data_IF_135197782123
#
_entry.id   IF_135197782123
#
_cell.length_a   1.000
_cell.length_b   1.000
_cell.length_c   1.000
_cell.angle_alpha   90.00
_cell.angle_beta   90.00
_cell.angle_gamma   90.00
#
_symmetry.space_group_name_H-M   'P 1'
#
loop_
_entity.id
_entity.type
_entity.pdbx_description
1 polymer ?
#
# COMPACT_ATOMS: atom_id res chain seq x y z
N UNK A 1 -7.36 -70.81 -59.33
CA UNK A 1 -5.94 -70.12 -59.54
C UNK A 1 -5.95 -69.28 -58.10
N UNK A 2 -4.94 -68.67 -57.42
CA UNK A 2 -4.53 -68.25 -56.12
C UNK A 2 -4.55 -68.62 -55.01
N UNK A 3 -3.55 -68.98 -54.38
CA UNK A 3 -3.71 -69.30 -52.90
C UNK A 3 -3.93 -67.31 -52.42
N UNK A 4 -4.07 -66.93 -51.15
CA UNK A 4 -3.07 -66.59 -49.87
C UNK A 4 -3.88 -66.60 -48.74
N UNK A 5 -3.47 -66.98 -47.85
CA UNK A 5 -3.70 -66.86 -46.30
C UNK A 5 -2.52 -65.44 -45.70
N UNK A 6 -2.89 -65.01 -44.69
CA UNK A 6 -2.46 -64.14 -44.20
C UNK A 6 -2.76 -62.51 -43.32
N UNK A 7 -3.64 -62.35 -42.08
CA UNK A 7 -4.10 -61.14 -41.86
C UNK A 7 -2.66 -60.45 -41.39
N UNK A 8 -2.36 -59.22 -41.72
CA UNK A 8 -1.95 -57.98 -41.40
C UNK A 8 -1.98 -57.88 -39.74
N UNK A 9 -0.79 -57.84 -38.68
CA UNK A 9 -0.22 -57.50 -37.93
C UNK A 9 0.75 -56.65 -38.18
N UNK A 10 0.21 -55.18 -38.34
CA UNK A 10 1.45 -54.08 -38.66
C UNK A 10 2.34 -53.76 -36.72
N UNK A 11 3.67 -54.11 -36.94
CA UNK A 11 4.58 -53.55 -35.63
C UNK A 11 4.47 -52.22 -36.03
N UNK A 12 4.56 -51.36 -34.82
CA UNK A 12 4.78 -50.13 -34.64
C UNK A 12 6.01 -49.95 -33.81
N UNK A 13 7.07 -49.10 -33.99
CA UNK A 13 8.30 -49.27 -33.72
C UNK A 13 8.67 -49.19 -32.39
N UNK A 14 9.62 -49.84 -31.57
CA UNK A 14 10.08 -49.31 -30.49
C UNK A 14 11.20 -48.46 -30.74
N UNK A 15 10.65 -47.23 -29.73
CA UNK A 15 11.71 -46.34 -29.80
C UNK A 15 11.26 -45.06 -28.88
N UNK A 16 11.33 -45.25 -27.44
CA UNK A 16 11.63 -44.01 -26.41
C UNK A 16 12.30 -44.18 -25.85
N UNK A 17 13.32 -43.53 -25.56
CA UNK A 17 14.94 -43.33 -24.78
C UNK A 17 14.51 -43.12 -23.52
N UNK A 18 15.35 -43.83 -22.73
CA UNK A 18 15.65 -43.90 -21.23
C UNK A 18 16.33 -42.83 -21.11
N UNK A 19 15.06 -41.79 -20.47
CA UNK A 19 15.37 -40.51 -20.16
C UNK A 19 15.37 -40.50 -18.55
N UNK A 20 16.26 -40.35 -17.73
CA UNK A 20 16.51 -40.95 -16.21
C UNK A 20 15.54 -40.73 -15.06
N UNK A 21 15.08 -41.52 -14.94
CA UNK A 21 13.92 -41.56 -14.06
C UNK A 21 14.26 -41.21 -12.44
N UNK A 22 14.50 -39.99 -12.26
CA UNK A 22 14.63 -39.69 -10.89
C UNK A 22 13.85 -39.72 -10.12
N UNK A 23 13.57 -40.57 -9.35
CA UNK A 23 12.48 -41.04 -8.15
C UNK A 23 11.11 -40.84 -8.07
N UNK A 24 10.58 -40.44 -8.81
CA UNK A 24 9.16 -40.08 -8.25
C UNK A 24 8.32 -41.25 -6.97
N UNK A 25 8.62 -41.21 -5.53
CA UNK A 25 8.40 -42.11 -4.96
C UNK A 25 6.71 -41.23 -4.34
N UNK A 26 5.35 -41.98 -5.32
CA UNK A 26 3.69 -41.87 -4.86
C UNK A 26 3.57 -42.98 -3.89
N UNK A 27 3.64 -42.40 -2.52
CA UNK A 27 2.77 -43.20 -1.74
C UNK A 27 1.51 -43.21 -1.22
N UNK A 28 0.64 -43.61 -1.27
CA UNK A 28 -0.92 -43.72 -1.04
C UNK A 28 -0.14 -44.03 0.48
N UNK A 29 -1.55 -43.51 1.48
CA UNK A 29 -1.52 -43.92 2.50
C UNK A 29 -2.25 -44.81 3.29
N UNK A 30 -2.97 -45.33 1.72
CA UNK A 30 -4.24 -46.34 2.33
C UNK A 30 -5.12 -46.45 1.09
N UNK A 31 -5.27 -47.48 0.71
CA UNK A 31 -6.29 -48.34 -0.41
C UNK A 31 -7.53 -47.17 -0.37
N UNK A 32 -8.25 -47.07 1.00
CA UNK A 32 -9.26 -46.08 1.42
C UNK A 32 -9.01 -44.50 1.04
N UNK A 33 -7.79 -44.14 1.78
CA UNK A 33 -7.89 -42.85 1.74
C UNK A 33 -7.61 -41.51 0.49
N UNK A 34 -8.24 -40.81 -0.03
CA UNK A 34 -8.17 -39.92 -0.91
C UNK A 34 -6.91 -38.81 -0.77
N UNK A 35 -5.31 -39.44 -0.30
CA UNK A 35 -4.42 -38.78 -0.13
C UNK A 35 -2.95 -39.31 -0.27
N UNK A 36 -2.58 -38.68 -1.31
CA UNK A 36 -1.20 -39.14 -1.76
C UNK A 36 0.01 -37.73 -1.27
N UNK A 37 0.83 -38.57 -1.07
CA UNK A 37 2.32 -37.49 -0.14
C UNK A 37 3.06 -38.15 -1.80
N UNK A 38 3.58 -37.11 -1.93
CA UNK A 38 4.97 -36.74 -2.68
C UNK A 38 6.09 -36.23 -1.91
N UNK A 39 7.09 -37.20 -1.80
CA UNK A 39 8.85 -36.71 -1.80
C UNK A 39 9.49 -36.96 -2.39
N UNK A 40 10.66 -35.70 -2.96
CA UNK A 40 11.34 -35.76 -3.71
C UNK A 40 12.88 -34.87 -3.61
N UNK A 41 13.96 -36.13 -4.01
CA UNK A 41 15.26 -36.01 -3.78
C UNK A 41 15.82 -34.36 -4.59
N UNK A 42 15.94 -34.30 -6.09
CA UNK A 42 16.34 -33.49 -6.69
C UNK A 42 15.70 -32.56 -7.60
N UNK A 43 15.97 -31.41 -8.36
CA UNK A 43 15.54 -30.78 -9.56
C UNK A 43 14.22 -30.53 -10.14
N UNK A 44 13.06 -31.65 -10.04
CA UNK A 44 11.85 -32.15 -10.30
C UNK A 44 11.10 -31.06 -11.05
N UNK A 45 10.64 -31.95 -12.23
CA UNK A 45 9.41 -31.32 -13.35
C UNK A 45 8.80 -32.45 -12.82
N UNK A 46 7.03 -32.02 -12.16
CA UNK A 46 6.28 -32.20 -11.62
C UNK A 46 4.96 -32.27 -12.79
N UNK A 47 4.36 -33.09 -13.43
CA UNK A 47 3.69 -33.12 -14.21
C UNK A 47 1.93 -32.50 -13.77
N UNK A 48 1.48 -32.22 -14.49
CA UNK A 48 0.04 -31.49 -13.95
C UNK A 48 -0.82 -32.78 -13.20
N UNK A 49 -0.89 -32.51 -11.99
CA UNK A 49 -1.98 -33.78 -11.15
C UNK A 49 -3.18 -33.24 -11.24
N UNK A 50 -4.24 -33.85 -11.76
CA UNK A 50 -5.22 -34.09 -12.09
C UNK A 50 -5.88 -34.00 -10.55
N UNK A 51 -5.35 -35.20 -9.38
CA UNK A 51 -6.22 -34.73 -7.96
C UNK A 51 -5.23 -33.96 -7.13
N UNK A 52 -6.03 -33.55 -6.06
CA UNK A 52 -5.21 -32.71 -4.97
C UNK A 52 -3.91 -33.28 -4.33
N UNK A 53 -2.99 -32.68 -4.03
CA UNK A 53 -1.98 -33.34 -3.46
C UNK A 53 -2.38 -32.63 -1.71
N UNK A 54 -2.50 -33.61 -0.82
CA UNK A 54 -2.61 -33.14 0.60
C UNK A 54 -0.98 -32.92 1.01
N UNK A 55 -0.50 -33.10 0.90
CA UNK A 55 1.00 -32.91 1.26
C UNK A 55 2.04 -33.08 0.46
N UNK A 56 3.36 -32.34 0.16
CA UNK A 56 4.37 -32.11 -1.27
C UNK A 56 5.48 -31.91 -0.41
N UNK A 57 6.92 -32.49 -0.48
CA UNK A 57 8.18 -31.76 0.62
C UNK A 57 9.15 -31.98 -0.10
N UNK A 58 9.88 -31.38 -0.61
CA UNK A 58 10.85 -31.50 -1.76
C UNK A 58 12.12 -31.04 -0.97
N UNK A 59 13.39 -31.97 -0.81
CA UNK A 59 15.30 -31.74 -0.76
C UNK A 59 15.81 -30.82 -1.54
N UNK A 60 15.39 -31.03 -2.72
CA UNK A 60 15.96 -30.03 -3.99
C UNK A 60 15.02 -29.12 -4.30
N UNK A 61 15.63 -28.15 -5.58
CA UNK A 61 14.71 -27.07 -6.28
C UNK A 61 13.64 -27.43 -7.11
N UNK A 62 12.46 -27.04 -6.79
CA UNK A 62 11.13 -27.05 -7.83
C UNK A 62 11.04 -26.65 -8.95
N UNK A 63 11.20 -27.13 -10.31
CA UNK A 63 10.66 -25.95 -11.70
C UNK A 63 9.55 -25.39 -11.75
N UNK A 64 8.15 -26.69 -11.59
CA UNK A 64 7.42 -26.36 -11.44
C UNK A 64 6.13 -27.31 -10.85
N UNK A 65 5.20 -27.05 -10.04
CA UNK A 65 4.39 -27.85 -9.53
C UNK A 65 2.80 -26.81 -9.56
N UNK A 66 2.17 -27.53 -10.78
CA UNK A 66 0.93 -27.51 -11.02
C UNK A 66 -0.28 -28.54 -10.45
N UNK A 67 -0.99 -27.46 -9.71
CA UNK A 67 -2.67 -28.80 -8.97
C UNK A 67 -3.45 -27.85 -9.70
N UNK A 68 -5.50 -28.71 -9.79
CA UNK A 68 -6.05 -28.10 -9.92
C UNK A 68 -6.78 -27.88 -8.89
N UNK A 69 -6.60 -29.35 -7.97
CA UNK A 69 -7.37 -28.79 -6.21
C UNK A 69 -6.47 -28.50 -5.13
N UNK A 70 -5.54 -27.63 -5.54
CA UNK A 70 -4.44 -27.11 -4.74
C UNK A 70 -3.69 -27.96 -4.01
N UNK A 71 -3.15 -27.34 -2.77
CA UNK A 71 -2.12 -28.23 -1.97
C UNK A 71 -2.80 -27.53 -0.38
N UNK A 72 -2.70 -28.45 0.66
CA UNK A 72 -3.00 -28.11 1.65
C UNK A 72 -1.82 -27.79 2.57
N UNK A 73 -0.90 -28.64 2.39
CA UNK A 73 0.70 -28.42 2.95
C UNK A 73 2.15 -28.47 2.11
N UNK A 74 2.47 -27.55 1.47
CA UNK A 74 3.59 -27.83 0.68
C UNK A 74 5.12 -27.28 1.72
N UNK A 75 6.36 -28.37 1.56
CA UNK A 75 7.29 -27.93 2.25
C UNK A 75 8.27 -28.06 1.20
N UNK A 76 9.48 -26.50 0.74
CA UNK A 76 10.88 -27.04 0.14
C UNK A 76 11.83 -26.51 0.89
N UNK A 77 12.68 -27.02 0.88
CA UNK A 77 14.29 -26.31 1.32
C UNK A 77 14.71 -25.05 0.27
N UNK A 78 14.77 -25.47 -1.47
CA UNK A 78 15.26 -24.81 -2.41
C UNK A 78 14.27 -23.96 -2.76
N UNK A 79 14.76 -23.30 -3.58
CA UNK A 79 14.01 -22.64 -4.53
C UNK A 79 12.82 -23.27 -5.40
N UNK A 80 11.25 -22.49 -4.94
CA UNK A 80 10.48 -23.10 -6.09
C UNK A 80 10.08 -22.00 -7.42
N UNK A 81 10.37 -22.39 -8.25
CA UNK A 81 10.20 -21.65 -9.16
C UNK A 81 8.61 -21.26 -10.11
N UNK A 82 8.01 -22.26 -10.05
CA UNK A 82 6.30 -21.79 -10.22
C UNK A 82 5.84 -22.90 -9.66
N UNK A 83 4.78 -22.33 -8.74
CA UNK A 83 3.89 -23.25 -7.52
C UNK A 83 2.88 -22.78 -8.20
N UNK A 84 1.42 -23.06 -9.03
CA UNK A 84 0.41 -22.66 -9.79
C UNK A 84 -0.55 -23.80 -9.24
N UNK A 85 -1.47 -22.82 -8.70
CA UNK A 85 -2.95 -23.91 -8.45
C UNK A 85 -4.01 -23.04 -8.54
N UNK A 86 -5.09 -23.56 -8.72
CA UNK A 86 -6.76 -23.10 -8.74
C UNK A 86 -7.29 -22.81 -7.33
N UNK A 87 -7.41 -24.06 -6.38
CA UNK A 87 -8.33 -23.69 -5.26
C UNK A 87 -7.09 -23.52 -3.83
N UNK A 88 -5.66 -22.77 -4.74
CA UNK A 88 -4.92 -22.12 -3.44
C UNK A 88 -3.94 -22.98 -3.05
N UNK A 89 -3.11 -22.44 -1.91
CA UNK A 89 -2.11 -23.13 -0.96
C UNK A 89 -2.85 -22.85 0.24
N UNK A 90 -2.77 -23.68 1.35
CA UNK A 90 -3.30 -23.60 2.75
C UNK A 90 -2.48 -23.40 3.54
N UNK A 91 -1.41 -23.96 3.30
CA UNK A 91 -0.06 -23.66 3.93
C UNK A 91 1.33 -24.05 3.27
N UNK A 92 2.41 -23.10 2.87
CA UNK A 92 3.59 -23.15 2.38
C UNK A 92 4.38 -22.80 2.84
N UNK A 93 5.71 -23.57 3.40
CA UNK A 93 6.88 -23.51 3.54
C UNK A 93 7.71 -23.62 2.82
N UNK A 94 9.37 -22.70 2.67
CA UNK A 94 10.17 -22.57 2.08
C UNK A 94 11.30 -21.83 2.50
N UNK A 95 12.46 -22.66 2.71
CA UNK A 95 13.90 -21.72 2.82
C UNK A 95 14.17 -20.87 1.73
N UNK A 96 14.43 -21.25 0.62
CA UNK A 96 14.66 -20.63 -0.73
C UNK A 96 13.68 -19.51 -1.18
N UNK A 97 12.49 -19.62 -0.21
CA UNK A 97 11.49 -18.56 -1.48
C UNK A 97 10.71 -18.78 -2.54
N UNK A 98 9.68 -18.78 -3.02
CA UNK A 98 9.21 -18.97 -4.57
C UNK A 98 9.10 -17.89 -5.22
N UNK A 99 9.61 -17.88 -7.08
CA UNK A 99 9.94 -16.75 -7.49
C UNK A 99 8.07 -16.49 -8.29
N UNK A 100 7.50 -17.35 -8.44
CA UNK A 100 5.75 -17.16 -8.74
C UNK A 100 5.11 -18.11 -8.30
N UNK A 101 3.91 -17.65 -7.50
CA UNK A 101 2.75 -18.33 -7.26
C UNK A 101 1.37 -17.90 -7.68
N UNK A 102 0.91 -18.01 -8.88
CA UNK A 102 -0.05 -18.04 -9.09
C UNK A 102 -1.34 -19.09 -8.49
N UNK A 103 -2.29 -18.21 -8.38
CA UNK A 103 -3.58 -18.71 -7.32
C UNK A 103 -4.69 -18.30 -7.79
N UNK A 104 -6.07 -18.96 -8.14
CA UNK A 104 -7.22 -18.63 -7.83
C UNK A 104 -7.53 -18.03 -6.38
N UNK A 105 -7.69 -19.33 -6.05
CA UNK A 105 -8.51 -19.03 -4.61
C UNK A 105 -7.47 -18.76 -3.43
N UNK A 106 -5.92 -18.67 -3.25
CA UNK A 106 -5.15 -17.62 -2.83
C UNK A 106 -4.10 -18.22 -1.73
N UNK A 107 -3.88 -17.85 -0.82
CA UNK A 107 -2.96 -18.13 -0.26
C UNK A 107 -3.41 -17.96 1.96
N UNK A 108 -3.69 -19.23 2.18
CA UNK A 108 -4.27 -18.80 4.03
C UNK A 108 -2.72 -18.28 4.39
N UNK A 109 -1.96 -19.15 4.25
CA UNK A 109 -0.55 -19.09 5.41
C UNK A 109 0.85 -19.20 4.33
N UNK A 110 1.99 -18.42 4.62
CA UNK A 110 2.87 -18.78 4.01
C UNK A 110 4.19 -18.21 4.92
N UNK A 111 5.06 -18.97 5.05
CA UNK A 111 6.29 -18.58 5.82
C UNK A 111 7.90 -19.04 5.70
N UNK A 112 8.93 -18.11 5.38
CA UNK A 112 9.90 -18.22 4.31
C UNK A 112 10.71 -17.19 4.92
N UNK A 113 12.15 -17.67 4.80
CA UNK A 113 13.21 -17.08 5.28
C UNK A 113 14.02 -16.06 3.94
N UNK A 114 13.63 -16.52 2.41
CA UNK A 114 14.12 -15.83 1.72
C UNK A 114 12.46 -15.10 0.82
N UNK A 115 11.17 -15.44 1.48
CA UNK A 115 10.10 -15.10 0.51
C UNK A 115 9.45 -15.25 -0.91
N UNK A 116 8.89 -14.46 -0.75
CA UNK A 116 7.83 -14.39 -2.64
C UNK A 116 8.37 -13.40 -3.42
N UNK A 117 8.55 -13.84 -4.91
CA UNK A 117 9.58 -12.13 -5.61
C UNK A 117 7.73 -12.20 -6.39
N UNK A 118 7.04 -13.22 -6.59
CA UNK A 118 5.65 -12.53 -7.29
C UNK A 118 4.67 -13.86 -6.86
N UNK A 119 3.42 -12.91 -5.94
CA UNK A 119 2.92 -13.76 -5.70
C UNK A 119 1.40 -13.11 -6.41
N UNK A 120 0.42 -13.35 -7.13
CA UNK A 120 -0.69 -13.07 -7.78
C UNK A 120 -1.89 -14.00 -7.08
N UNK A 121 -3.04 -13.11 -6.85
CA UNK A 121 -3.89 -13.98 -6.79
C UNK A 121 -5.38 -13.46 -6.30
N UNK A 122 -6.15 -14.18 -7.18
CA UNK A 122 -7.67 -13.65 -7.56
C UNK A 122 -8.48 -13.42 -5.77
N UNK A 123 -8.09 -14.07 -4.82
CA UNK A 123 -8.69 -14.33 -3.69
C UNK A 123 -7.55 -13.51 -2.34
N UNK A 124 -8.05 -13.64 -1.14
CA UNK A 124 -7.10 -12.91 0.12
C UNK A 124 -6.41 -13.73 0.59
N UNK A 125 -4.86 -13.01 0.57
CA UNK A 125 -3.63 -13.74 1.20
C UNK A 125 -4.08 -13.24 3.00
N UNK A 126 -4.38 -14.52 3.93
CA UNK A 126 -4.18 -14.28 4.96
C UNK A 126 -3.23 -13.73 6.06
N UNK A 127 -2.12 -14.20 5.84
CA UNK A 127 -0.94 -14.47 6.42
C UNK A 127 0.29 -14.43 5.49
N UNK A 128 1.05 -13.45 5.45
CA UNK A 128 2.40 -13.74 4.92
C UNK A 128 3.82 -13.37 5.80
N UNK A 129 4.28 -14.35 5.98
CA UNK A 129 5.65 -13.79 6.72
C UNK A 129 7.19 -14.24 6.43
N UNK A 130 7.66 -13.46 5.72
CA UNK A 130 9.07 -13.43 5.00
C UNK A 130 10.13 -12.56 5.47
N UNK A 131 11.20 -13.44 6.24
CA UNK A 131 12.33 -12.64 6.51
C UNK A 131 13.06 -11.53 4.92
N UNK A 132 13.54 -11.49 3.84
CA UNK A 132 13.76 -10.90 2.54
C UNK A 132 12.23 -10.67 2.05
N UNK A 133 12.33 -9.40 1.07
CA UNK A 133 11.39 -8.72 0.75
C UNK A 133 10.51 -9.10 -0.47
N UNK A 134 9.54 -9.10 -0.39
CA UNK A 134 8.66 -9.53 -1.62
C UNK A 134 8.60 -8.10 -2.94
N UNK A 135 8.88 -8.69 -3.72
CA UNK A 135 8.77 -7.48 -4.89
C UNK A 135 7.69 -7.69 -5.24
N UNK A 136 6.58 -8.16 -5.52
CA UNK A 136 5.39 -7.67 -5.86
C UNK A 136 4.03 -8.88 -5.83
N UNK A 137 3.11 -8.00 -4.68
CA UNK A 137 1.97 -9.12 -4.41
C UNK A 137 0.94 -8.23 -4.76
N UNK A 138 0.11 -8.77 -5.18
CA UNK A 138 -1.27 -8.87 -6.31
C UNK A 138 -2.15 -9.45 -5.53
N UNK A 139 -3.51 -8.92 -5.37
CA UNK A 139 -4.51 -9.71 -4.53
C UNK A 139 -5.56 -8.62 -4.95
N UNK A 140 -6.33 -9.27 -5.98
CA UNK A 140 -7.89 -9.00 -5.74
C UNK A 140 -8.98 -9.01 -4.46
N UNK A 141 -8.99 -9.74 -3.50
CA UNK A 141 -10.17 -9.27 -2.40
C UNK A 141 -9.38 -8.79 -1.10
N UNK A 142 -7.98 -8.93 -0.95
CA UNK A 142 -7.20 -8.03 -0.34
C UNK A 142 -6.28 -8.87 0.49
N UNK A 143 -5.41 -8.37 1.28
CA UNK A 143 -3.92 -8.99 2.41
C UNK A 143 -4.55 -8.29 3.87
N UNK A 144 -4.85 -9.40 4.26
CA UNK A 144 -4.41 -9.58 5.84
C UNK A 144 -3.08 -9.99 6.49
N UNK A 145 -2.53 -9.06 7.33
CA UNK A 145 -1.33 -9.32 7.89
C UNK A 145 -0.12 -9.97 7.26
N UNK A 146 0.10 -9.16 6.08
CA UNK A 146 1.47 -9.29 6.17
C UNK A 146 2.34 -9.06 6.42
N UNK A 147 3.86 -9.67 6.94
CA UNK A 147 5.03 -9.20 7.34
C UNK A 147 5.91 -9.95 6.75
N UNK A 148 7.10 -8.37 6.73
CA UNK A 148 8.18 -8.82 5.95
C UNK A 148 8.92 -7.81 6.80
N UNK A 149 10.63 -8.30 7.09
CA UNK A 149 11.26 -7.89 7.76
C UNK A 149 12.10 -6.61 6.43
N UNK A 150 12.34 -6.93 5.38
CA UNK A 150 12.91 -6.25 4.63
C UNK A 150 11.72 -5.65 3.35
N UNK A 151 10.72 -5.98 4.11
CA UNK A 151 9.59 -4.81 3.18
C UNK A 151 9.10 -5.36 2.06
N UNK A 152 7.73 -4.57 1.30
CA UNK A 152 7.54 -5.07 0.18
C UNK A 152 7.40 -3.90 -1.16
N UNK A 153 8.18 -4.57 -1.86
CA UNK A 153 8.42 -2.98 -3.23
C UNK A 153 7.33 -2.40 -3.95
N UNK A 154 6.22 -3.28 -4.14
CA UNK A 154 5.19 -3.15 -4.76
C UNK A 154 4.14 -4.25 -4.16
N UNK A 155 2.77 -3.35 -3.58
CA UNK A 155 1.62 -4.12 -3.30
C UNK A 155 0.75 -3.50 -3.68
N UNK A 156 -0.20 -3.93 -4.71
CA UNK A 156 -1.42 -3.83 -5.25
C UNK A 156 -3.10 -4.76 -4.71
N UNK A 157 -3.66 -3.96 -4.25
CA UNK A 157 -4.98 -4.10 -3.79
C UNK A 157 -6.00 -3.91 -4.35
N UNK A 158 -7.00 -4.84 -5.21
CA UNK A 158 -8.55 -3.97 -5.40
C UNK A 158 -9.50 -3.75 -4.06
N UNK A 159 -9.51 -4.72 -3.57
CA UNK A 159 -10.01 -4.59 -1.85
C UNK A 159 -9.12 -4.24 -1.23
N UNK A 160 -9.92 -4.18 0.24
CA UNK A 160 -9.45 -3.40 1.36
C UNK A 160 -8.18 -4.26 2.19
N UNK A 161 -7.15 -3.74 2.33
CA UNK A 161 -6.00 -4.34 2.95
C UNK A 161 -6.03 -4.05 5.04
N UNK A 162 -6.16 -5.37 5.71
CA UNK A 162 -6.06 -4.94 7.07
C UNK A 162 -4.79 -5.68 7.41
N UNK A 163 -4.40 -4.46 8.65
CA UNK A 163 -3.45 -4.10 9.28
C UNK A 163 -2.01 -4.69 8.03
N UNK A 164 -1.65 -3.61 7.93
CA UNK A 164 -0.05 -4.11 7.00
C UNK A 164 0.62 -3.49 8.14
N UNK A 165 1.78 -4.48 8.58
CA UNK A 165 3.02 -4.51 9.25
C UNK A 165 4.47 -4.47 8.66
N UNK A 166 5.10 -3.05 8.71
CA UNK A 166 6.08 -3.62 7.53
C UNK A 166 7.11 -3.08 8.27
N UNK A 167 8.00 -3.57 8.70
CA UNK A 167 9.70 -3.06 9.16
C UNK A 167 10.52 -2.41 8.32
N UNK A 168 10.87 -2.78 6.75
CA UNK A 168 11.32 -1.20 6.16
C UNK A 168 10.35 -1.09 5.09
N UNK A 169 11.47 -0.47 4.19
CA UNK A 169 10.52 0.62 2.82
C UNK A 169 9.84 -0.19 2.45
N UNK A 170 8.68 0.92 1.97
CA UNK A 170 7.65 0.02 0.61
C UNK A 170 7.94 1.55 -0.53
N UNK A 171 8.32 0.99 -1.74
CA UNK A 171 8.09 1.93 -2.91
C UNK A 171 6.78 2.54 -2.83
N UNK A 172 5.71 1.70 -3.27
CA UNK A 172 4.47 2.39 -3.57
C UNK A 172 3.63 1.25 -3.51
N UNK A 173 2.21 1.70 -2.98
CA UNK A 173 1.23 0.86 -2.16
C UNK A 173 0.07 1.84 -2.89
N UNK A 174 -0.57 1.35 -3.86
CA UNK A 174 -1.81 1.87 -4.27
C UNK A 174 -3.04 0.77 -3.60
N UNK A 175 -4.18 1.69 -3.00
CA UNK A 175 -5.15 0.63 -3.00
C UNK A 175 -6.42 1.16 -3.13
N UNK A 176 -7.30 0.47 -3.87
CA UNK A 176 -8.86 0.74 -4.46
C UNK A 176 -9.97 0.72 -3.20
N UNK A 177 -9.63 0.35 -2.18
CA UNK A 177 -10.85 0.21 -1.26
C UNK A 177 -10.72 0.55 0.02
N UNK A 178 -9.56 1.37 0.01
CA UNK A 178 -9.04 1.85 1.49
C UNK A 178 -8.18 1.11 2.05
N UNK A 179 -7.67 2.15 3.29
CA UNK A 179 -6.45 1.16 4.10
C UNK A 179 -6.91 1.64 5.68
N UNK A 180 -6.83 0.71 6.55
CA UNK A 180 -7.26 0.71 8.22
C UNK A 180 -6.33 0.56 9.03
N UNK A 181 -5.53 -0.11 8.53
CA UNK A 181 -3.61 0.76 9.89
C UNK A 181 -2.83 0.61 8.95
N UNK A 182 -2.04 1.08 9.00
CA UNK A 182 -0.77 0.91 8.30
C UNK A 182 0.31 1.33 9.48
N UNK A 183 1.03 0.60 10.03
CA UNK A 183 2.35 1.33 10.58
C UNK A 183 3.23 0.25 10.23
N UNK A 184 4.25 1.25 10.03
CA UNK A 184 5.54 1.43 9.31
C UNK A 184 6.81 2.18 10.37
N UNK A 185 7.80 1.46 10.06
CA UNK A 185 8.91 1.66 11.13
C UNK A 185 9.81 2.69 10.13
N UNK A 186 10.19 2.16 8.68
CA UNK A 186 10.93 2.90 8.13
C UNK A 186 10.39 3.46 6.29
N UNK A 187 9.34 3.93 6.74
CA UNK A 187 8.70 4.99 5.67
C UNK A 187 8.33 4.37 4.63
N UNK A 188 7.83 5.18 3.75
CA UNK A 188 6.44 4.98 2.60
C UNK A 188 6.84 6.06 1.32
N UNK A 189 7.64 6.06 0.16
CA UNK A 189 7.61 6.67 -0.78
C UNK A 189 6.41 7.49 -1.55
N UNK A 190 4.82 6.61 -1.57
CA UNK A 190 3.93 6.90 -1.91
C UNK A 190 2.91 5.76 -1.84
N UNK A 191 1.62 6.60 -1.26
CA UNK A 191 0.36 6.36 -0.75
C UNK A 191 -0.94 6.91 -1.90
N UNK A 192 -1.22 5.83 -3.08
CA UNK A 192 -2.37 6.52 -3.60
C UNK A 192 -3.45 5.89 -3.10
N UNK A 193 -4.86 5.94 -2.71
CA UNK A 193 -6.02 5.75 -2.48
C UNK A 193 -7.39 5.85 -2.83
N UNK A 194 -8.35 5.31 -3.33
CA UNK A 194 -9.53 5.45 -3.75
C UNK A 194 -10.49 6.10 -2.66
N UNK A 195 -10.64 5.09 -2.02
CA UNK A 195 -11.47 5.28 -0.72
C UNK A 195 -10.92 5.33 0.88
N UNK A 196 -9.65 6.35 0.52
CA UNK A 196 -9.51 6.76 1.93
C UNK A 196 -8.85 5.56 2.89
N UNK A 197 -7.93 6.66 4.32
CA UNK A 197 -7.16 6.02 4.99
C UNK A 197 -8.18 5.97 6.27
N UNK A 198 -8.26 4.97 7.72
CA UNK A 198 -8.60 5.20 8.00
C UNK A 198 -7.53 5.69 9.48
N UNK A 199 -6.82 5.11 9.45
CA UNK A 199 -5.25 5.54 10.43
C UNK A 199 -4.48 5.38 9.94
N UNK A 200 -3.32 6.33 9.69
CA UNK A 200 -1.90 6.16 9.69
C UNK A 200 -0.80 6.50 10.19
N UNK A 201 -0.18 5.80 11.18
CA UNK A 201 1.04 5.91 12.07
C UNK A 201 1.93 5.74 11.69
N UNK A 202 3.14 6.93 11.11
CA UNK A 202 4.27 6.73 10.45
C UNK A 202 5.05 7.12 11.79
N UNK A 203 6.75 6.21 11.77
CA UNK A 203 7.88 6.91 12.26
C UNK A 203 8.85 7.39 11.23
N UNK A 204 8.80 7.19 10.15
CA UNK A 204 9.77 7.69 9.27
C UNK A 204 9.07 8.06 8.18
N UNK A 205 9.79 9.69 7.49
CA UNK A 205 8.55 10.38 6.84
C UNK A 205 7.66 9.77 5.43
N UNK A 206 6.21 10.41 4.63
CA UNK A 206 5.90 10.03 3.89
C UNK A 206 5.73 11.14 2.83
N UNK A 207 6.87 10.84 1.89
CA UNK A 207 7.13 12.10 0.62
C UNK A 207 5.47 12.13 0.29
N UNK A 208 4.83 11.34 -0.18
CA UNK A 208 3.13 11.65 -0.83
C UNK A 208 2.34 11.05 -0.49
N UNK A 209 1.16 11.41 -0.02
CA UNK A 209 -0.20 10.92 0.05
C UNK A 209 -0.73 11.63 -1.05
N UNK A 210 -2.15 11.19 -1.59
CA UNK A 210 -2.89 10.98 -1.85
C UNK A 210 -4.27 10.38 -1.68
N UNK A 211 -5.80 10.98 -1.56
CA UNK A 211 -6.67 10.37 -1.54
C UNK A 211 -8.42 10.83 -1.52
N UNK A 212 -8.94 10.19 -2.28
CA UNK A 212 -10.23 11.08 -3.01
C UNK A 212 -10.94 10.66 -1.81
N UNK A 213 -11.40 9.75 -0.89
CA UNK A 213 -12.27 10.03 -0.45
C UNK A 213 -11.63 10.24 1.47
N UNK A 214 -10.88 10.86 1.83
CA UNK A 214 -10.47 11.70 2.76
C UNK A 214 -9.12 10.50 3.70
N UNK A 215 -9.33 10.92 4.65
CA UNK A 215 -8.26 10.63 5.74
C UNK A 215 -9.01 10.96 7.23
N UNK A 216 -9.21 9.71 8.37
CA UNK A 216 -9.49 9.98 9.18
C UNK A 216 -8.30 10.77 10.05
N UNK A 217 -7.13 9.83 10.44
CA UNK A 217 -6.06 10.10 11.05
C UNK A 217 -4.62 9.87 9.97
N UNK A 218 -3.59 10.75 10.33
CA UNK A 218 -2.33 10.72 9.94
C UNK A 218 -2.17 11.50 10.84
N UNK A 219 -0.55 10.81 11.44
CA UNK A 219 0.02 10.62 12.50
C UNK A 219 1.54 10.43 11.60
N UNK A 220 2.77 11.51 11.90
CA UNK A 220 3.96 11.08 11.46
C UNK A 220 5.31 11.93 12.11
N UNK A 221 6.15 11.41 12.47
CA UNK A 221 7.22 12.22 13.69
C UNK A 221 8.51 12.46 12.32
N UNK A 222 8.56 12.17 11.41
CA UNK A 222 9.91 12.90 10.32
C UNK A 222 8.94 13.63 8.96
N UNK A 223 7.77 13.98 9.20
CA UNK A 223 7.29 15.04 8.42
C UNK A 223 6.31 14.25 7.19
N UNK A 224 6.13 15.26 6.15
CA UNK A 224 4.78 14.71 4.93
C UNK A 224 5.30 15.90 3.90
N UNK A 225 5.38 16.00 2.67
CA UNK A 225 6.46 16.50 1.90
C UNK A 225 5.33 16.75 1.12
N UNK A 226 4.23 15.93 0.95
CA UNK A 226 3.17 16.69 0.14
C UNK A 226 1.86 15.62 0.75
N UNK A 227 1.07 15.84 0.85
CA UNK A 227 -0.55 15.46 1.01
C UNK A 227 -1.38 16.30 0.20
N UNK A 228 -2.51 15.69 -0.32
CA UNK A 228 -3.69 15.57 -1.71
C UNK A 228 -4.89 15.01 -1.18
N UNK A 229 -6.05 15.68 -0.67
CA UNK A 229 -7.38 14.74 -0.52
C UNK A 229 -8.94 15.86 -1.17
N UNK A 230 -9.87 14.89 -1.77
CA UNK A 230 -10.52 15.29 -2.60
C UNK A 230 -11.53 15.66 -0.89
N UNK A 231 -12.24 15.08 -0.27
CA UNK A 231 -12.78 15.16 1.00
C UNK A 231 -12.33 15.01 2.37
N UNK A 232 -10.96 15.95 2.10
CA UNK A 232 -10.01 16.39 3.27
C UNK A 232 -9.57 15.82 4.21
N UNK A 233 -9.51 16.32 5.55
CA UNK A 233 -8.59 15.39 6.90
C UNK A 233 -9.36 15.79 7.89
N UNK A 234 -9.83 14.55 8.79
CA UNK A 234 -9.84 14.96 10.13
C UNK A 234 -9.01 15.43 11.03
N UNK A 235 -7.86 14.69 11.05
CA UNK A 235 -6.53 14.76 12.10
C UNK A 235 -5.48 14.68 11.52
N UNK A 236 -4.72 15.75 11.50
CA UNK A 236 -3.01 15.73 10.74
C UNK A 236 -1.89 16.26 12.34
N UNK A 237 -1.23 15.26 12.35
CA UNK A 237 -0.40 15.46 13.35
C UNK A 237 1.17 15.05 13.13
N UNK A 238 1.79 16.02 12.77
CA UNK A 238 3.20 15.94 12.55
C UNK A 238 3.95 16.44 13.31
N UNK A 239 6.05 16.17 13.74
CA UNK A 239 6.46 16.31 14.25
C UNK A 239 7.35 17.14 13.95
N UNK A 240 8.02 16.69 12.30
CA UNK A 240 9.04 17.68 11.51
C UNK A 240 8.61 18.36 10.66
N UNK A 241 7.02 18.61 10.64
CA UNK A 241 6.30 19.22 9.48
C UNK A 241 5.65 18.57 8.31
N UNK A 242 5.44 20.08 7.46
CA UNK A 242 4.85 19.77 6.38
C UNK A 242 4.88 20.66 4.96
N UNK A 243 5.72 19.90 3.95
CA UNK A 243 5.81 21.01 2.87
C UNK A 243 4.79 21.60 2.20
N UNK A 244 3.60 20.65 2.00
CA UNK A 244 2.59 20.62 1.28
C UNK A 244 1.72 20.32 1.71
N UNK A 245 0.16 21.14 1.81
CA UNK A 245 -1.01 20.51 1.88
C UNK A 245 -2.09 21.13 1.21
N UNK A 246 -3.03 20.31 0.36
CA UNK A 246 -4.16 20.40 -0.83
C UNK A 246 -5.41 19.76 -0.21
N UNK A 247 -6.20 20.34 -0.06
CA UNK A 247 -7.27 19.64 0.18
C UNK A 247 -8.78 20.47 -0.30
N UNK A 248 -9.95 19.57 -0.74
CA UNK A 248 -10.88 20.53 -1.26
C UNK A 248 -12.26 20.49 0.07
N UNK A 249 -12.33 19.48 0.69
CA UNK A 249 -13.40 19.98 2.05
C UNK A 249 -12.44 20.24 3.04
N UNK A 250 -11.31 20.94 3.20
CA UNK A 250 -10.83 21.43 4.10
C UNK A 250 -10.16 20.34 5.01
N UNK A 251 -9.71 21.00 6.41
CA UNK A 251 -9.40 20.08 7.39
C UNK A 251 -9.56 20.44 8.92
N UNK A 252 -10.50 19.12 9.90
CA UNK A 252 -10.98 20.01 11.09
C UNK A 252 -9.59 20.17 12.47
N UNK A 253 -8.48 19.14 11.91
CA UNK A 253 -7.51 19.25 13.25
C UNK A 253 -5.79 19.56 12.24
N UNK A 254 -5.17 20.52 12.37
CA UNK A 254 -3.82 20.14 12.11
C UNK A 254 -3.09 20.69 12.84
N UNK A 255 -2.16 19.47 14.11
CA UNK A 255 -0.51 20.06 14.52
C UNK A 255 0.36 20.20 13.56
N UNK A 256 1.10 20.45 14.27
CA UNK A 256 2.53 20.61 13.21
C UNK A 256 3.69 21.18 14.32
N UNK A 257 4.50 20.45 14.44
CA UNK A 257 5.91 21.33 15.85
C UNK A 257 6.68 21.85 14.57
N UNK A 258 7.60 21.43 13.92
CA UNK A 258 8.11 22.03 12.83
C UNK A 258 7.19 22.87 11.65
N UNK A 259 5.92 23.42 12.08
CA UNK A 259 5.03 24.48 11.32
C UNK A 259 5.01 23.40 9.73
N UNK A 260 4.28 24.47 9.11
CA UNK A 260 3.82 24.23 7.75
C UNK A 260 4.41 25.00 6.66
N UNK A 261 4.40 24.77 5.08
CA UNK A 261 5.18 25.62 4.55
C UNK A 261 4.14 26.21 3.63
N UNK A 262 3.02 25.10 3.38
CA UNK A 262 2.48 26.00 2.44
C UNK A 262 0.66 25.17 2.51
N UNK A 263 -0.28 25.65 2.83
CA UNK A 263 -1.53 25.08 3.06
C UNK A 263 -2.38 25.44 1.91
N UNK A 264 -3.43 24.71 0.95
CA UNK A 264 -4.41 25.22 0.31
C UNK A 264 -5.48 24.27 0.77
N UNK A 265 -6.70 25.61 1.00
CA UNK A 265 -8.25 24.01 1.18
C UNK A 265 -9.16 24.90 0.37
N UNK A 266 -10.20 24.45 0.00
CA UNK A 266 -11.82 24.86 -0.40
C UNK A 266 -12.44 25.67 1.33
N UNK A 267 -12.87 24.66 1.18
CA UNK A 267 -13.69 24.64 2.69
C UNK A 267 -12.57 25.16 3.98
N UNK A 268 -11.51 25.30 4.29
CA UNK A 268 -11.03 26.15 5.25
C UNK A 268 -10.24 25.12 5.86
N UNK A 269 -10.14 25.47 7.24
CA UNK A 269 -9.68 24.80 8.42
C UNK A 269 -10.17 25.08 9.94
N UNK A 270 -10.66 24.24 10.62
CA UNK A 270 -11.67 24.48 11.67
C UNK A 270 -10.60 24.52 12.76
N UNK A 271 -9.34 23.70 12.95
CA UNK A 271 -8.04 23.86 14.41
C UNK A 271 -6.55 24.21 13.13
N UNK A 272 -5.84 25.12 13.36
CA UNK A 272 -4.63 24.78 12.89
C UNK A 272 -3.72 25.21 14.08
N UNK A 273 -2.52 24.17 14.56
CA UNK A 273 -1.93 24.37 15.56
C UNK A 273 -0.20 24.69 15.63
N UNK A 274 0.10 25.22 15.31
CA UNK A 274 1.78 25.30 14.73
C UNK A 274 2.82 25.68 16.26
N UNK A 275 3.72 25.50 16.43
CA UNK A 275 5.06 25.99 17.22
C UNK A 275 5.53 26.87 16.07
N UNK A 276 6.94 26.46 15.04
CA UNK A 276 7.44 27.10 14.58
C UNK A 276 6.34 27.94 13.02
N UNK A 277 5.25 28.23 13.27
CA UNK A 277 4.39 28.78 12.09
C UNK A 277 3.86 28.30 11.32
N UNK A 278 3.37 29.12 9.75
CA UNK A 278 3.00 28.81 8.83
C UNK A 278 3.57 30.15 7.76
N UNK A 279 4.16 29.52 6.63
CA UNK A 279 4.58 30.19 5.60
C UNK A 279 3.74 31.03 5.02
N UNK A 280 2.58 30.08 4.45
CA UNK A 280 1.69 30.47 2.92
C UNK A 280 0.17 29.57 3.62
N UNK A 281 -0.65 30.09 3.70
CA UNK A 281 -2.42 29.73 4.13
C UNK A 281 -2.99 30.49 3.24
N UNK A 282 -3.74 29.75 1.93
CA UNK A 282 -4.55 29.85 0.85
C UNK A 282 -6.26 29.17 1.08
N UNK A 283 -7.23 29.87 1.33
CA UNK A 283 -8.35 29.04 1.65
C UNK A 283 -9.70 29.89 1.14
N UNK A 284 -10.57 29.35 0.69
CA UNK A 284 -11.99 29.83 0.80
C UNK A 284 -12.47 30.56 1.86
N UNK A 285 -13.02 29.59 2.54
CA UNK A 285 -14.13 29.60 3.45
C UNK A 285 -12.72 30.08 5.20
N UNK A 286 -11.36 30.32 4.99
CA UNK A 286 -10.99 30.81 5.99
C UNK A 286 -10.13 30.13 7.16
N UNK A 287 -10.13 30.11 7.97
CA UNK A 287 -9.78 29.78 9.46
C UNK A 287 -10.59 30.00 10.60
N UNK A 288 -11.04 28.63 11.47
CA UNK A 288 -11.83 29.55 13.10
C UNK A 288 -11.17 29.00 13.80
N UNK A 289 -9.96 28.90 14.14
CA UNK A 289 -9.23 28.74 14.85
C UNK A 289 -7.69 28.90 14.87
N UNK A 290 -6.92 29.52 14.48
CA UNK A 290 -5.41 29.56 14.40
C UNK A 290 -4.58 29.95 15.65
N UNK A 291 -3.59 28.94 16.34
CA UNK A 291 -2.94 29.07 17.09
C UNK A 291 -1.33 28.88 16.50
N UNK A 292 -0.49 29.50 17.00
CA UNK A 292 0.90 29.41 16.64
C UNK A 292 2.28 30.16 17.58
N UNK A 293 3.35 29.49 17.71
CA UNK A 293 4.06 30.57 18.34
C UNK A 293 4.86 31.50 17.37
N UNK A 294 5.63 31.12 16.16
CA UNK A 294 6.18 31.88 15.31
C UNK A 294 5.05 32.78 13.99
N UNK A 295 3.90 32.70 14.40
CA UNK A 295 2.81 33.41 13.80
C UNK A 295 2.75 32.69 12.40
N UNK A 296 2.41 34.04 11.35
CA UNK A 296 1.92 33.50 10.13
C UNK A 296 2.49 34.52 9.15
N UNK A 297 3.31 34.17 8.09
CA UNK A 297 3.69 34.91 7.08
C UNK A 297 2.80 35.68 6.27
N UNK A 298 2.02 34.91 5.54
CA UNK A 298 1.18 35.11 4.34
C UNK A 298 -0.21 34.62 4.10
N UNK A 299 -1.41 34.97 4.97
CA UNK A 299 -2.74 34.40 4.88
C UNK A 299 -3.63 35.08 3.42
N UNK A 300 -3.93 34.22 2.52
CA UNK A 300 -5.21 34.62 1.78
C UNK A 300 -6.52 33.86 1.53
N UNK A 301 -7.67 34.75 1.95
CA UNK A 301 -8.94 33.83 2.41
C UNK A 301 -9.89 34.76 1.69
N UNK A 302 -11.45 34.29 1.59
CA UNK A 302 -12.66 34.98 1.41
C UNK A 302 -13.11 35.60 2.69
N UNK A 303 -13.05 34.42 3.71
CA UNK A 303 -13.93 34.95 4.59
C UNK A 303 -12.80 35.11 6.48
N UNK A 304 -11.31 34.87 6.01
CA UNK A 304 -10.50 35.57 6.98
C UNK A 304 -10.70 34.39 7.82
N UNK A 305 -10.00 35.01 9.24
CA UNK A 305 -9.61 34.45 10.55
C UNK A 305 -10.59 34.72 11.53
N UNK A 306 -11.24 33.71 11.92
CA UNK A 306 -12.09 34.20 13.43
C UNK A 306 -11.41 34.22 14.68
N UNK A 307 -10.72 33.44 15.25
CA UNK A 307 -9.62 33.68 16.06
C UNK A 307 -8.23 33.43 15.90
N UNK A 308 -7.55 34.63 16.03
CA UNK A 308 -5.82 34.15 15.64
C UNK A 308 -5.03 34.59 17.35
N UNK A 309 -4.80 33.93 17.77
CA UNK A 309 -3.93 33.89 18.64
C UNK A 309 -2.43 32.99 17.99
N UNK A 310 -1.20 34.53 18.17
CA UNK A 310 0.20 34.24 18.17
C UNK A 310 1.02 35.13 18.64
N UNK A 311 2.45 34.35 19.17
CA UNK A 311 3.26 35.23 19.90
C UNK A 311 4.28 36.21 18.66
N UNK A 312 4.06 35.94 18.06
CA UNK A 312 4.99 36.95 16.70
C UNK A 312 3.79 37.73 15.67
N UNK A 313 2.50 37.11 15.63
CA UNK A 313 1.39 38.08 14.65
C UNK A 313 1.41 37.35 13.68
N UNK A 314 0.73 38.10 12.34
CA UNK A 314 0.83 37.93 11.35
C UNK A 314 1.25 38.95 10.21
N UNK A 315 1.97 38.79 9.31
CA UNK A 315 2.58 39.47 8.55
C UNK A 315 2.33 40.49 7.45
N UNK A 316 1.25 39.68 6.89
CA UNK A 316 0.62 39.86 5.60
C UNK A 316 -1.07 39.03 5.42
N UNK A 317 -2.21 39.61 5.67
CA UNK A 317 -3.28 39.63 5.66
C UNK A 317 -4.25 40.13 4.28
N UNK A 318 -4.85 38.82 3.28
CA UNK A 318 -5.14 39.37 1.88
C UNK A 318 -6.48 38.71 2.18
N UNK A 319 -8.13 39.66 2.82
CA UNK A 319 -9.19 38.94 3.15
C UNK A 319 -10.39 40.00 2.95
N UNK A 320 -11.27 39.09 2.32
CA UNK A 320 -12.93 40.33 2.51
C UNK A 320 -13.33 40.30 3.93
N UNK A 321 -12.83 39.50 4.62
CA UNK A 321 -13.74 39.93 6.40
C UNK A 321 -12.64 40.00 7.14
N UNK A 322 -11.36 39.89 7.20
CA UNK A 322 -10.50 40.51 7.83
C UNK A 322 -10.00 39.10 9.30
N UNK A 323 -9.61 39.92 10.68
CA UNK A 323 -9.44 38.73 11.71
C UNK A 323 -10.18 39.51 12.33
N UNK A 324 -11.14 38.43 12.82
CA UNK A 324 -12.27 39.21 14.15
C UNK A 324 -11.85 39.17 14.99
N UNK A 325 -10.74 38.21 15.71
CA UNK A 325 -10.65 38.78 16.86
C UNK A 325 -8.88 37.90 17.06
N UNK A 326 -7.86 39.23 17.65
CA UNK A 326 -6.56 39.09 17.07
C UNK A 326 -6.17 39.05 18.88
N UNK A 327 -5.53 38.12 19.29
CA UNK A 327 -4.56 37.90 20.52
C UNK A 327 -3.25 37.55 20.42
N UNK A 328 -2.51 39.02 19.93
CA UNK A 328 -1.37 39.03 19.41
C UNK A 328 -0.46 40.19 19.94
N UNK A 329 1.14 39.42 20.45
CA UNK A 329 2.25 40.30 21.20
C UNK A 329 2.76 40.83 19.29
N UNK A 330 2.82 40.72 18.59
CA UNK A 330 3.32 41.16 17.42
C UNK A 330 2.33 41.45 16.72
N UNK A 331 1.47 42.06 16.90
CA UNK A 331 0.23 42.40 16.00
C UNK A 331 -0.18 42.14 14.62
N UNK A 332 -0.55 42.87 13.46
CA UNK A 332 -0.98 42.91 11.96
C UNK A 332 -0.03 43.66 11.39
N UNK A 333 0.76 43.31 10.81
CA UNK A 333 1.62 43.99 9.98
C UNK A 333 1.05 44.83 8.67
N UNK A 334 0.54 44.00 8.00
CA UNK A 334 -0.40 44.71 6.92
C UNK A 334 -1.79 43.70 6.50
N UNK A 335 -2.79 44.79 6.50
CA UNK A 335 -4.54 44.11 5.94
C UNK A 335 -4.36 44.71 4.59
N UNK A 336 -4.53 43.95 3.69
CA UNK A 336 -5.26 44.70 2.72
C UNK A 336 -7.09 43.85 2.19
N UNK A 337 -7.73 44.89 2.28
CA UNK A 337 -9.50 44.73 2.09
C UNK A 337 -10.04 43.89 0.91
N UNK A 338 -11.43 44.39 1.10
CA UNK A 338 -12.43 44.08 -0.18
C UNK A 338 -12.28 44.86 -0.75
N UNK A 339 -11.66 46.28 -1.16
CA UNK A 339 -11.44 47.33 -1.68
C UNK A 339 -10.54 47.32 -2.55
N UNK A 340 -9.17 46.87 -2.44
CA UNK A 340 -8.06 46.74 -3.06
C UNK A 340 -7.85 45.32 -3.61
N UNK A 341 -8.44 44.28 -2.92
CA UNK A 341 -8.37 42.92 -3.71
C UNK A 341 -8.89 43.13 -4.76
N UNK A 342 -10.45 43.89 -4.87
CA UNK A 342 -10.66 44.26 -6.64
C UNK A 342 -10.17 45.23 -7.42
N UNK A 343 -9.74 46.39 -6.87
CA UNK A 343 -8.74 47.85 -7.69
C UNK A 343 -7.30 46.37 -8.48
N UNK A 344 -6.80 45.22 -7.56
CA UNK A 344 -5.92 44.48 -8.09
C UNK A 344 -6.26 43.67 -9.44
N UNK A 345 -7.70 42.73 -9.26
CA UNK A 345 -8.19 42.16 -10.27
C UNK A 345 -8.60 43.07 -11.56
N UNK A 346 -8.78 44.06 -11.65
CA UNK A 346 -9.46 44.86 -12.39
C UNK A 346 -8.11 45.82 -13.26
N UNK A 347 -7.27 46.09 -12.34
CA UNK A 347 -5.78 46.27 -12.75
C UNK A 347 -4.86 44.97 -13.46
N UNK A 348 -5.26 43.43 -13.50
CA UNK A 348 -4.98 42.83 -14.02
C UNK A 348 -5.59 42.45 -15.75
N UNK A 349 -6.57 42.54 -15.10
CA UNK A 349 -7.27 42.66 -16.27
C UNK A 349 -7.56 43.32 -17.04
N UNK A 350 -7.12 44.80 -17.37
CA UNK A 350 -6.59 45.89 -18.05
C UNK A 350 -5.31 45.58 -18.78
N UNK A 351 -4.61 44.32 -18.65
CA UNK A 351 -3.19 44.53 -19.15
C UNK A 351 -3.73 43.04 -20.57
N UNK A 352 -4.88 42.72 -20.78
CA UNK A 352 -5.03 41.59 -21.78
C UNK A 352 -5.14 42.47 -23.36
#
# INVERSE_FOLDING_TARGET
MMLISGKSSEQLPRGISRAEASQVGLQRDSPNASARRLSLQEGVNVPPLTEGLKKFASKGGVKQLPSKDGFKTQASNEVIKKLASREGVKRLASKEGVTKLPSKDGLKSHASTEGIRRLESKVAVKRLESKVAVTKLESKVGVKKPESKDGIKKLESSKRANSLTLKETVKKLPSKEGLNKLPSKEGLKKLPSKEGVKNLPSKVGLKTQSSREGIKKLESKEGLKKQMSKEGVKKLESKEGLKKQISKEGVKKLESKEGLKKQISKEGVKKLESKEGLKKQISKAGVKKLESKEGLKKQISKEGVKKLESKEGLKKQISKAGVKKLESKGGLKKQISKEEVKELELKAGSKS
#
